data_IF_069165144196
#
_entry.id   IF_069165144196
#
_cell.length_a   1.000
_cell.length_b   1.000
_cell.length_c   1.000
_cell.angle_alpha   90.00
_cell.angle_beta   90.00
_cell.angle_gamma   90.00
#
_symmetry.space_group_name_H-M   'P 1'
#
loop_
_entity.id
_entity.type
_entity.pdbx_description
1 polymer ?
#
# COMPACT_ATOMS: atom_id res chain seq x y z
N UNK A 1 -6.85 -6.18 -0.78
CA UNK A 1 -5.59 -6.00 -0.75
C UNK A 1 -4.90 -7.37 0.04
N UNK A 2 -3.67 -7.47 -0.35
CA UNK A 2 -2.99 -8.99 -0.29
C UNK A 2 -2.10 -8.80 0.96
N UNK A 3 -2.04 -9.97 1.43
CA UNK A 3 -1.58 -10.21 2.98
C UNK A 3 -0.64 -9.82 3.36
N UNK A 4 0.32 -9.94 2.23
CA UNK A 4 2.28 -9.33 2.70
C UNK A 4 2.39 -7.92 2.79
N UNK A 5 1.10 -7.15 1.88
CA UNK A 5 0.78 -5.80 2.70
C UNK A 5 0.35 -5.22 4.06
N UNK A 6 -0.36 -6.20 4.41
CA UNK A 6 -1.08 -6.14 5.91
C UNK A 6 -0.13 -6.56 6.68
N UNK A 7 1.02 -7.48 6.25
CA UNK A 7 2.11 -8.30 6.90
C UNK A 7 3.25 -6.73 7.31
N UNK A 8 3.25 -6.02 6.41
CA UNK A 8 4.42 -4.78 6.32
C UNK A 8 3.35 -3.83 7.03
N UNK A 9 2.11 -3.71 7.18
CA UNK A 9 1.14 -3.01 7.69
C UNK A 9 1.61 -3.03 9.35
N UNK A 10 1.57 -4.10 9.76
CA UNK A 10 1.77 -4.67 11.42
C UNK A 10 3.11 -4.64 11.71
N UNK A 11 4.02 -4.90 10.65
CA UNK A 11 5.73 -4.67 10.62
C UNK A 11 5.93 -3.09 11.08
N UNK A 12 5.14 -2.55 10.46
CA UNK A 12 5.61 -0.85 10.59
C UNK A 12 4.49 -0.48 12.37
N UNK A 13 3.63 -1.52 12.63
CA UNK A 13 3.17 -0.98 13.90
C UNK A 13 1.71 -0.47 13.93
N UNK A 14 1.19 -0.02 12.33
CA UNK A 14 0.41 0.65 12.21
C UNK A 14 -1.33 0.53 12.78
N UNK A 15 -1.38 -1.26 12.39
CA UNK A 15 -2.50 -2.22 13.41
C UNK A 15 -2.68 -1.01 15.04
N UNK A 16 -1.34 -0.78 15.28
CA UNK A 16 -1.79 -0.11 17.00
C UNK A 16 -1.79 1.16 16.94
N UNK A 17 -2.17 1.51 15.63
CA UNK A 17 -2.42 3.67 15.85
C UNK A 17 -4.14 2.85 14.96
N UNK A 18 -4.57 2.14 13.80
CA UNK A 18 -5.54 2.25 13.21
C UNK A 18 -5.66 1.08 12.79
N UNK A 19 -6.29 0.06 12.94
CA UNK A 19 -7.09 -1.41 13.00
C UNK A 19 -6.92 -1.58 11.25
N UNK A 20 -6.88 -2.74 11.03
CA UNK A 20 -6.70 -3.31 9.31
C UNK A 20 -7.91 -2.59 8.76
N UNK A 21 -9.26 -3.00 9.34
CA UNK A 21 -10.97 -2.43 9.19
C UNK A 21 -10.91 -0.97 8.85
N UNK A 22 -10.56 -0.32 9.95
CA UNK A 22 -10.40 1.00 10.11
C UNK A 22 -9.33 1.96 8.45
N UNK A 23 -7.98 1.25 8.50
CA UNK A 23 -7.39 1.42 7.54
C UNK A 23 -8.18 1.22 6.43
N UNK A 24 -8.77 -0.01 6.09
CA UNK A 24 -9.07 -0.28 4.71
C UNK A 24 -10.58 0.88 4.84
N UNK A 25 -11.37 1.04 5.66
CA UNK A 25 -12.52 1.78 5.42
C UNK A 25 -11.97 3.20 5.22
N UNK A 26 -10.44 3.67 5.81
CA UNK A 26 -9.61 5.30 5.45
C UNK A 26 -9.72 5.59 4.21
N UNK A 27 -9.83 5.72 3.05
CA UNK A 27 -9.56 5.78 1.59
C UNK A 27 -8.00 6.60 1.71
N UNK A 28 -8.05 7.34 2.04
CA UNK A 28 -6.96 8.43 2.17
C UNK A 28 -5.93 7.65 3.27
N UNK A 29 -5.91 7.38 4.18
CA UNK A 29 -5.03 6.90 5.23
C UNK A 29 -4.22 5.13 4.30
N UNK A 30 -5.36 4.60 3.45
CA UNK A 30 -4.97 3.16 3.12
C UNK A 30 -4.24 3.95 1.50
N UNK A 31 -4.51 4.42 1.13
CA UNK A 31 -3.86 4.99 -0.23
C UNK A 31 -1.99 5.39 0.66
N UNK A 32 -2.39 6.13 1.07
CA UNK A 32 -0.83 6.88 1.93
C UNK A 32 0.06 5.71 2.09
N UNK A 33 -0.34 4.57 3.02
CA UNK A 33 0.22 3.39 3.28
C UNK A 33 0.42 2.45 2.23
N UNK A 34 -0.46 2.22 1.23
CA UNK A 34 0.44 1.70 -0.13
C UNK A 34 1.28 2.42 -0.70
N UNK A 35 1.35 3.47 -0.75
CA UNK A 35 2.41 4.55 -1.46
C UNK A 35 3.88 3.94 -0.82
N UNK A 36 3.66 4.23 0.66
CA UNK A 36 4.80 4.20 1.04
C UNK A 36 5.14 2.84 0.85
N UNK A 37 4.46 1.60 1.21
CA UNK A 37 4.87 0.11 1.11
C UNK A 37 5.39 0.33 -0.31
N UNK A 38 4.68 0.96 -1.37
CA UNK A 38 5.58 0.86 -2.90
C UNK A 38 6.54 1.95 -2.92
N UNK A 39 6.85 2.75 -2.66
CA UNK A 39 8.17 3.27 -2.14
C UNK A 39 9.27 2.31 -1.68
N UNK A 40 8.87 1.96 -0.75
CA UNK A 40 10.03 0.90 0.42
C UNK A 40 10.42 -0.30 -0.04
N UNK A 41 9.83 -0.88 -1.47
CA UNK A 41 9.75 -1.95 -2.58
C UNK A 41 10.34 -1.23 -3.44
N UNK A 42 10.49 -0.13 -3.83
CA UNK A 42 11.77 0.68 -4.66
C UNK A 42 10.85 0.57 -5.82
N UNK A 43 9.49 0.78 -5.98
CA UNK A 43 8.54 1.15 -7.04
C UNK A 43 8.82 2.99 -7.70
N UNK A 44 9.23 3.00 -8.71
CA UNK A 44 9.44 4.76 -9.36
C UNK A 44 8.27 5.03 -9.15
N UNK A 45 7.62 5.45 -8.13
CA UNK A 45 6.04 6.40 -8.35
C UNK A 45 6.68 7.77 -9.01
N UNK A 46 6.95 8.07 -10.27
CA UNK A 46 7.01 8.69 -11.20
C UNK A 46 5.77 9.80 -11.75
N UNK A 47 4.62 9.08 -11.21
CA UNK A 47 3.09 10.16 -10.90
C UNK A 47 2.54 10.44 -9.73
N UNK A 48 3.04 11.20 -8.72
CA UNK A 48 1.73 11.13 -8.00
C UNK A 48 0.06 11.16 -8.03
N UNK A 49 0.01 11.86 -9.39
CA UNK A 49 -1.59 11.78 -9.69
C UNK A 49 -2.30 10.65 -9.77
N UNK A 50 -1.07 9.55 -10.30
CA UNK A 50 -1.37 8.43 -10.49
C UNK A 50 -2.25 7.66 -9.50
N UNK A 51 -1.54 7.91 -8.11
CA UNK A 51 -2.07 7.35 -6.74
C UNK A 51 -3.54 7.86 -5.91
N UNK A 52 -3.71 8.40 -6.68
CA UNK A 52 -5.44 9.11 -6.17
C UNK A 52 -6.53 8.00 -6.43
N UNK A 53 -6.31 7.11 -6.94
CA UNK A 53 -6.88 6.25 -7.55
C UNK A 53 -6.29 4.66 -7.08
N UNK A 54 -7.62 3.76 -6.43
CA UNK A 54 -7.41 2.61 -5.37
C UNK A 54 -7.24 1.62 -6.40
N UNK A 55 -7.76 1.73 -7.73
CA UNK A 55 -7.53 0.40 -8.58
C UNK A 55 -6.15 -0.08 -8.77
N UNK A 56 -5.38 1.61 -9.67
CA UNK A 56 -4.13 2.16 -9.72
C UNK A 56 -3.09 1.56 -8.82
N UNK A 57 -3.15 1.71 -7.61
CA UNK A 57 -2.39 1.02 -6.34
C UNK A 57 -2.78 -0.28 -6.48
N UNK A 58 -4.05 -1.12 -6.40
CA UNK A 58 -4.00 -2.06 -6.54
C UNK A 58 -3.32 -2.57 -7.65
N UNK A 59 -3.12 -2.68 -8.91
CA UNK A 59 -2.30 -2.98 -9.94
C UNK A 59 -1.39 -2.79 -9.82
N UNK A 60 -0.44 -1.44 -9.57
CA UNK A 60 0.56 -1.67 -8.09
C UNK A 60 1.10 -2.76 -7.47
N UNK A 61 0.59 -2.82 -6.76
CA UNK A 61 0.79 -3.86 -5.88
C UNK A 61 0.89 -5.32 -5.69
N UNK A 62 -0.02 -5.45 -7.18
CA UNK A 62 -0.13 -6.78 -7.50
C UNK A 62 1.37 -7.20 -8.48
N UNK A 63 1.38 -5.81 -9.32
CA UNK A 63 2.34 -6.08 -10.13
C UNK A 63 3.83 -5.73 -9.54
N UNK A 64 4.06 -5.58 -8.18
CA UNK A 64 5.39 -4.80 -7.54
C UNK A 64 5.53 -6.28 -6.90
N UNK A 65 5.20 -7.30 -6.29
CA UNK A 65 5.34 -8.92 -6.12
C UNK A 65 5.57 -9.50 -7.68
N UNK A 66 6.26 -9.20 -8.78
CA UNK A 66 6.89 -9.82 -10.06
C UNK A 66 8.38 -9.48 -9.80
N UNK A 67 8.94 -8.66 -9.25
CA UNK A 67 10.20 -8.45 -9.51
C UNK A 67 10.89 -8.14 -8.08
N UNK A 68 10.75 -8.80 -7.16
CA UNK A 68 11.32 -9.58 -6.06
C UNK A 68 11.48 -11.00 -6.28
N UNK A 69 12.58 -11.44 -7.22
CA UNK A 69 12.81 -12.56 -7.36
C UNK A 69 14.55 -12.51 -7.24
#
# INVERSE_FOLDING_TARGET
MPDYFWEWYKNKGYDKTLSIEGCFNNKAFLIGCCTEYLIEKGQRLTKMHEYSNMNDILAYLQAGVAWTR
#
